data_IF_856054892427
#
_entry.id   IF_856054892427
#
_cell.length_a   1.000
_cell.length_b   1.000
_cell.length_c   1.000
_cell.angle_alpha   90.00
_cell.angle_beta   90.00
_cell.angle_gamma   90.00
#
_symmetry.space_group_name_H-M   'P 1'
#
loop_
_entity.id
_entity.type
_entity.pdbx_description
1 polymer ?
#
# COMPACT_ATOMS: atom_id res chain seq x y z
N UNK A 1 39.65 5.72 -10.53
CA UNK A 1 38.83 7.20 -10.47
C UNK A 1 37.61 6.64 -9.80
N UNK A 2 36.64 7.27 -8.93
CA UNK A 2 35.66 6.56 -8.69
C UNK A 2 34.79 6.70 -9.96
N UNK A 3 33.49 5.96 -9.72
CA UNK A 3 32.74 6.06 -11.37
C UNK A 3 32.31 6.70 -11.23
N UNK A 4 31.56 7.94 -12.56
CA UNK A 4 31.18 9.02 -12.62
C UNK A 4 29.39 8.54 -12.16
N UNK A 5 29.00 9.73 -10.72
CA UNK A 5 27.59 9.57 -10.42
C UNK A 5 26.53 9.95 -11.51
N UNK A 6 25.59 9.62 -11.81
CA UNK A 6 24.83 10.47 -12.54
C UNK A 6 24.98 10.00 -14.04
N UNK A 7 25.44 9.29 -14.69
CA UNK A 7 25.48 8.89 -15.97
C UNK A 7 24.36 7.69 -16.26
N UNK A 8 23.21 8.46 -17.03
CA UNK A 8 22.14 7.88 -17.42
C UNK A 8 22.19 7.82 -18.85
N UNK A 9 21.82 6.26 -19.54
CA UNK A 9 21.25 6.34 -20.68
C UNK A 9 20.08 6.05 -21.20
N UNK A 10 19.50 7.55 -21.72
CA UNK A 10 18.18 6.48 -22.10
C UNK A 10 18.01 6.32 -23.48
N UNK A 11 17.15 4.40 -23.34
CA UNK A 11 17.11 3.81 -24.58
C UNK A 11 15.47 4.10 -24.33
N UNK A 12 14.82 4.52 -25.78
CA UNK A 12 13.39 4.75 -26.10
C UNK A 12 13.18 3.04 -26.80
N UNK A 13 12.45 2.29 -26.06
CA UNK A 13 11.47 1.07 -26.76
C UNK A 13 10.59 1.30 -27.67
N UNK A 14 10.62 0.80 -28.63
CA UNK A 14 9.45 0.99 -29.64
C UNK A 14 8.82 -0.63 -29.98
N UNK A 15 8.24 -0.79 -28.65
CA UNK A 15 7.12 -2.38 -29.07
C UNK A 15 6.25 -2.23 -30.55
N UNK A 16 7.02 -3.07 -31.77
CA UNK A 16 7.15 -3.62 -32.57
C UNK A 16 7.24 -5.21 -33.14
N UNK A 17 6.37 -5.82 -33.60
CA UNK A 17 4.83 -5.27 -34.03
C UNK A 17 3.64 -4.94 -32.83
N UNK A 18 3.19 -4.15 -32.85
CA UNK A 18 2.07 -3.33 -31.52
C UNK A 18 2.26 -5.10 -30.54
N UNK A 19 1.85 -4.09 -29.43
CA UNK A 19 1.74 -5.18 -28.14
C UNK A 19 0.12 -5.10 -28.47
N UNK A 20 0.13 -6.91 -28.23
CA UNK A 20 -1.44 -6.96 -27.68
C UNK A 20 -2.18 -5.85 -26.79
N UNK A 21 -1.69 -5.14 -25.70
CA UNK A 21 -1.88 -4.48 -24.99
C UNK A 21 -2.02 -2.76 -25.70
N UNK A 22 -1.49 -2.35 -26.56
CA UNK A 22 -1.30 -1.49 -27.37
C UNK A 22 -0.42 -0.35 -26.46
N UNK A 23 0.53 -0.61 -26.02
CA UNK A 23 1.51 -0.19 -25.05
C UNK A 23 2.26 1.46 -26.04
N UNK A 24 2.14 2.23 -25.50
CA UNK A 24 3.27 3.51 -26.11
C UNK A 24 4.54 3.18 -26.31
N UNK A 25 4.93 3.87 -27.08
CA UNK A 25 6.62 4.22 -26.80
C UNK A 25 7.06 4.28 -25.31
N UNK A 26 7.94 3.73 -24.55
CA UNK A 26 8.30 4.04 -23.07
C UNK A 26 10.04 3.88 -23.60
N UNK A 27 10.47 4.93 -22.32
CA UNK A 27 11.28 5.08 -22.26
C UNK A 27 12.47 4.18 -20.46
N UNK A 28 13.31 3.21 -21.46
CA UNK A 28 14.26 2.43 -20.15
C UNK A 28 15.42 3.43 -20.06
N UNK A 29 15.53 3.87 -18.49
CA UNK A 29 16.47 4.33 -18.07
C UNK A 29 18.01 3.61 -18.09
N UNK A 30 18.92 3.17 -18.46
CA UNK A 30 20.19 2.31 -18.22
C UNK A 30 21.18 3.16 -17.35
N UNK A 31 21.36 3.03 -16.09
CA UNK A 31 22.26 3.41 -15.46
C UNK A 31 23.23 2.82 -14.76
N UNK A 32 24.58 3.58 -15.13
CA UNK A 32 25.92 2.75 -15.14
C UNK A 32 27.01 3.68 -14.06
N UNK A 33 25.90 3.93 -13.19
CA UNK A 33 27.09 4.21 -11.80
C UNK A 33 28.01 3.85 -10.71
N UNK A 34 27.57 2.32 -11.06
CA UNK A 34 28.51 1.53 -10.54
C UNK A 34 29.62 1.08 -11.19
N UNK A 35 30.31 1.05 -12.96
CA UNK A 35 30.92 0.30 -14.12
C UNK A 35 32.16 1.17 -13.59
N UNK A 36 33.68 -0.26 -13.28
CA UNK A 36 34.54 0.23 -12.92
C UNK A 36 35.52 -0.80 -13.68
N UNK A 37 36.42 -0.36 -14.13
CA UNK A 37 37.71 -1.15 -15.01
C UNK A 37 38.59 -1.55 -14.26
N UNK A 38 39.24 -2.30 -14.37
CA UNK A 38 40.36 -3.29 -13.50
C UNK A 38 41.56 -4.17 -14.45
N UNK A 39 40.99 -4.21 -16.15
CA UNK A 39 42.48 -4.57 -16.39
C UNK A 39 41.83 -6.16 -16.20
N UNK A 40 40.93 -6.72 -15.72
CA UNK A 40 40.03 -7.92 -16.21
C UNK A 40 38.95 -8.37 -17.16
N UNK A 41 39.28 -9.35 -17.94
CA UNK A 41 37.75 -9.69 -18.79
C UNK A 41 36.24 -8.94 -17.78
N UNK A 42 35.68 -8.44 -18.55
CA UNK A 42 34.39 -8.08 -18.33
C UNK A 42 33.75 -9.29 -17.90
N UNK A 43 32.59 -8.85 -16.81
CA UNK A 43 31.82 -9.05 -15.99
C UNK A 43 30.73 -8.37 -15.43
N UNK A 44 29.43 -8.60 -15.41
CA UNK A 44 28.30 -8.13 -14.80
C UNK A 44 28.23 -8.57 -13.55
N UNK A 45 28.31 -7.68 -12.53
CA UNK A 45 28.37 -7.45 -10.98
C UNK A 45 27.18 -7.51 -10.68
N UNK A 46 26.46 -7.13 -11.04
CA UNK A 46 24.58 -6.53 -10.20
C UNK A 46 24.20 -6.41 -11.60
N UNK A 47 22.47 -6.71 -11.78
CA UNK A 47 21.39 -5.94 -12.74
C UNK A 47 20.57 -6.35 -11.76
N UNK A 48 19.29 -5.21 -12.67
CA UNK A 48 18.35 -4.71 -11.43
C UNK A 48 17.42 -4.08 -12.58
N UNK A 49 15.99 -4.68 -12.59
CA UNK A 49 14.91 -3.33 -13.27
C UNK A 49 13.76 -3.25 -12.62
N UNK A 50 12.97 -2.32 -12.63
CA UNK A 50 11.96 -1.99 -11.91
C UNK A 50 10.77 -2.29 -12.32
N UNK A 51 10.50 -2.97 -13.91
CA UNK A 51 9.44 -3.09 -14.70
C UNK A 51 8.64 -4.37 -14.60
N UNK A 52 7.51 -4.60 -14.31
CA UNK A 52 6.81 -5.56 -14.04
C UNK A 52 5.42 -5.86 -14.82
N UNK A 53 5.21 -7.20 -15.46
CA UNK A 53 3.93 -7.67 -15.89
C UNK A 53 2.43 -6.74 -15.46
N UNK A 54 1.93 -6.23 -16.42
CA UNK A 54 0.20 -6.84 -15.70
C UNK A 54 0.08 -7.67 -14.50
N UNK A 55 -0.65 -7.48 -13.41
CA UNK A 55 -1.22 -8.23 -12.73
C UNK A 55 -2.31 -8.05 -12.11
N UNK A 56 -3.21 -9.54 -12.17
CA UNK A 56 -4.42 -8.78 -11.65
C UNK A 56 -4.12 -9.01 -9.82
N UNK A 57 -5.04 -8.68 -9.55
CA UNK A 57 -5.80 -9.13 -7.77
C UNK A 57 -5.79 -10.31 -7.75
N UNK A 58 -4.73 -10.85 -6.27
CA UNK A 58 -4.93 -11.90 -5.85
C UNK A 58 -5.09 -11.59 -4.80
N UNK A 59 -5.48 -10.88 -4.00
CA UNK A 59 -5.47 -11.16 -2.52
C UNK A 59 -5.75 -9.15 -1.94
N UNK A 60 -6.35 -9.43 -0.70
CA UNK A 60 -6.55 -8.69 0.24
C UNK A 60 -6.05 -8.70 1.60
N UNK A 61 -5.16 -8.18 2.48
CA UNK A 61 -4.98 -7.85 3.74
C UNK A 61 -5.41 -6.29 4.38
N UNK A 62 -5.85 -6.87 5.48
CA UNK A 62 -5.33 -5.19 6.54
C UNK A 62 -4.43 -5.59 7.46
N UNK A 63 -3.79 -4.51 7.61
CA UNK A 63 -2.61 -4.33 8.59
C UNK A 63 -2.93 -3.92 9.82
N UNK A 64 -2.44 -3.78 10.74
CA UNK A 64 -2.69 -3.84 12.49
C UNK A 64 -2.91 -2.13 12.71
N UNK A 65 -2.34 -1.12 11.63
CA UNK A 65 -2.45 0.18 11.61
C UNK A 65 -3.65 0.57 10.70
N UNK A 66 -4.18 -0.19 10.13
CA UNK A 66 -5.72 -0.37 9.37
C UNK A 66 -4.91 -0.17 7.36
N UNK A 67 -3.79 -0.11 7.34
CA UNK A 67 -3.39 -0.29 5.75
C UNK A 67 -3.82 -1.10 5.27
N UNK A 68 -4.86 -1.04 4.21
CA UNK A 68 -5.31 -2.10 3.11
C UNK A 68 -4.13 -2.10 2.18
N UNK A 69 -3.77 -3.49 2.04
CA UNK A 69 -2.98 -4.04 1.63
C UNK A 69 -2.83 -4.94 -0.04
N UNK A 70 -2.63 -4.47 -1.24
CA UNK A 70 -3.40 -5.46 -2.04
C UNK A 70 -2.43 -6.22 -2.73
N UNK A 71 -2.30 -7.56 -2.88
CA UNK A 71 -1.49 -8.22 -4.02
C UNK A 71 -1.22 -8.83 -5.30
N UNK A 72 -0.57 -8.87 -6.03
CA UNK A 72 -1.45 -9.11 -7.25
C UNK A 72 -0.79 -10.31 -8.09
N UNK A 73 -1.01 -10.70 -9.19
CA UNK A 73 -0.63 -11.97 -9.60
C UNK A 73 1.03 -11.89 -10.45
N UNK A 74 1.63 -10.33 -10.68
CA UNK A 74 2.97 -10.67 -11.00
C UNK A 74 3.61 -10.26 -9.70
N UNK A 75 3.49 -10.81 -8.32
CA UNK A 75 4.39 -10.35 -7.06
C UNK A 75 4.42 -9.00 -6.76
N UNK A 76 3.50 -7.66 -7.19
CA UNK A 76 3.74 -6.87 -6.49
C UNK A 76 2.96 -6.91 -5.60
N UNK A 77 3.12 -5.56 -4.73
CA UNK A 77 2.00 -5.53 -3.39
C UNK A 77 1.38 -4.50 -2.58
N UNK A 78 0.87 -3.89 -2.67
CA UNK A 78 0.75 -2.54 -2.69
C UNK A 78 -0.01 -1.79 -1.46
N UNK A 79 0.03 -0.45 -1.17
CA UNK A 79 -1.41 0.21 0.00
C UNK A 79 -1.89 0.85 -1.10
N UNK A 80 -3.29 0.25 -1.03
CA UNK A 80 -4.42 1.04 -1.73
C UNK A 80 -5.08 2.04 -0.83
N UNK A 81 -4.72 1.83 0.65
CA UNK A 81 -5.89 2.77 1.42
C UNK A 81 -5.45 2.82 2.79
N UNK A 82 -6.37 3.47 3.54
CA UNK A 82 -6.01 3.39 5.31
C UNK A 82 -7.77 3.48 5.56
N UNK A 83 -8.07 2.28 6.58
CA UNK A 83 -9.35 2.46 7.37
C UNK A 83 -8.89 3.86 8.82
N UNK A 84 -9.89 4.66 8.38
CA UNK A 84 -9.79 5.48 9.63
C UNK A 84 -10.59 4.94 10.17
N UNK A 85 -10.89 5.63 11.57
CA UNK A 85 -11.13 5.80 12.81
C UNK A 85 -11.75 6.98 13.69
N UNK A 86 -13.42 6.86 14.34
CA UNK A 86 -13.50 8.00 14.70
C UNK A 86 -13.91 7.49 16.22
N UNK A 87 -13.53 9.00 16.79
CA UNK A 87 -13.39 8.94 18.73
C UNK A 87 -14.85 9.82 18.72
N UNK A 88 -15.88 9.73 19.66
CA UNK A 88 -16.79 10.77 20.13
C UNK A 88 -16.48 11.39 21.67
N UNK A 89 -16.82 12.14 21.90
CA UNK A 89 -16.31 12.99 23.27
C UNK A 89 -17.38 12.44 24.41
N UNK A 90 -18.52 11.67 23.92
CA UNK A 90 -19.61 11.15 24.76
C UNK A 90 -20.25 10.48 23.84
N UNK A 91 -19.62 9.16 24.14
CA UNK A 91 -20.25 7.72 23.49
C UNK A 91 -21.44 7.52 23.81
N UNK A 92 -21.97 7.75 25.23
CA UNK A 92 -23.21 7.78 25.63
C UNK A 92 -24.52 8.48 24.91
N UNK A 93 -24.04 9.85 24.17
CA UNK A 93 -24.49 10.74 23.53
C UNK A 93 -24.99 10.40 21.77
N UNK A 94 -24.28 9.12 21.66
CA UNK A 94 -24.74 8.71 20.18
C UNK A 94 -26.16 8.26 20.11
N UNK A 95 -26.72 8.85 18.66
CA UNK A 95 -28.04 7.85 18.58
C UNK A 95 -27.95 6.68 17.77
N UNK A 96 -29.00 5.29 18.35
CA UNK A 96 -28.93 4.44 17.64
C UNK A 96 -29.61 4.33 16.28
N UNK A 97 -28.85 3.87 15.40
CA UNK A 97 -30.15 4.01 14.08
C UNK A 97 -30.57 2.25 13.91
N UNK A 98 -30.32 1.14 14.56
CA UNK A 98 -30.45 0.02 14.09
C UNK A 98 -29.39 -0.19 13.65
N UNK A 99 -29.51 -2.33 13.74
CA UNK A 99 -28.56 -2.74 12.96
C UNK A 99 -26.93 -2.39 13.00
N UNK A 100 -26.35 -2.20 14.21
CA UNK A 100 -25.28 -2.03 14.97
C UNK A 100 -24.87 -0.54 15.07
N UNK A 101 -25.60 0.30 14.05
CA UNK A 101 -25.03 1.70 13.59
C UNK A 101 -25.40 3.05 14.41
N UNK A 102 -24.51 3.75 14.77
CA UNK A 102 -24.94 5.14 15.15
C UNK A 102 -24.10 5.88 14.78
N UNK A 103 -25.44 7.56 14.63
CA UNK A 103 -24.94 8.48 14.30
C UNK A 103 -24.75 9.67 15.09
N UNK A 104 -23.97 10.56 14.87
CA UNK A 104 -23.83 11.86 15.24
C UNK A 104 -25.06 12.58 16.15
N UNK A 105 -24.99 13.44 17.30
CA UNK A 105 -25.30 14.17 17.54
C UNK A 105 -24.95 15.34 18.06
N UNK A 106 -25.67 16.09 18.62
CA UNK A 106 -24.92 17.57 19.59
C UNK A 106 -24.52 17.51 20.85
N UNK A 107 -25.19 16.14 21.38
CA UNK A 107 -24.63 15.29 23.08
C UNK A 107 -23.39 14.33 22.72
N UNK A 108 -23.55 13.74 21.60
CA UNK A 108 -21.75 13.02 21.17
C UNK A 108 -20.80 14.20 21.05
N UNK A 109 -21.05 14.98 20.48
CA UNK A 109 -19.93 16.41 19.98
C UNK A 109 -19.48 15.46 18.53
N UNK A 110 -18.64 16.47 17.54
CA UNK A 110 -17.82 15.68 16.78
C UNK A 110 -16.99 14.70 16.45
N UNK A 111 -17.14 13.96 15.29
CA UNK A 111 -15.96 13.09 15.11
C UNK A 111 -15.25 13.44 15.41
N UNK A 112 -13.77 12.84 16.23
CA UNK A 112 -12.76 13.26 16.11
C UNK A 112 -11.86 11.95 15.09
N UNK A 113 -11.74 12.71 14.22
CA UNK A 113 -10.80 11.21 13.16
C UNK A 113 -9.57 10.60 13.44
N UNK A 114 -9.01 9.67 13.21
CA UNK A 114 -7.65 9.12 13.09
C UNK A 114 -7.71 8.18 12.64
N UNK A 115 -5.84 7.64 12.55
CA UNK A 115 -5.64 6.21 12.44
C UNK A 115 -5.41 5.33 13.48
N UNK A 116 -5.54 3.84 13.12
CA UNK A 116 -5.67 3.02 13.86
C UNK A 116 -4.15 2.64 14.59
N UNK A 117 -3.87 2.81 16.09
CA UNK A 117 -2.48 2.23 16.35
C UNK A 117 -1.82 4.19 16.30
N UNK A 118 -2.60 5.15 16.25
CA UNK A 118 -2.11 6.74 16.67
C UNK A 118 -2.85 7.11 17.98
N UNK A 119 -2.34 8.15 18.54
CA UNK A 119 -3.02 8.59 19.58
C UNK A 119 -3.97 7.71 20.85
N UNK A 120 -5.29 8.01 20.49
CA UNK A 120 -6.13 6.97 21.32
C UNK A 120 -6.57 6.38 21.17
N UNK A 121 -6.27 5.61 19.54
CA UNK A 121 -6.70 4.73 18.54
C UNK A 121 -6.08 3.41 19.16
N UNK A 122 -6.85 1.94 19.41
CA UNK A 122 -6.22 0.85 19.34
C UNK A 122 -5.86 0.68 18.12
N UNK A 123 -5.01 -0.70 18.17
CA UNK A 123 -4.84 -1.55 16.74
C UNK A 123 -6.04 -2.39 16.06
N UNK A 124 -6.27 -2.53 15.10
CA UNK A 124 -6.94 -3.79 14.26
C UNK A 124 -6.69 -4.63 14.34
N UNK A 125 -7.47 -5.64 14.36
CA UNK A 125 -7.62 -7.29 14.31
C UNK A 125 -7.76 -7.38 12.81
N UNK A 126 -7.60 -7.53 12.18
CA UNK A 126 -7.96 -7.88 11.09
C UNK A 126 -8.49 -9.84 10.56
N UNK A 127 -9.73 -10.47 10.02
CA UNK A 127 -10.09 -11.56 10.19
C UNK A 127 -10.76 -11.97 11.60
N UNK A 128 -11.07 -11.07 12.80
CA UNK A 128 -11.46 -11.49 13.88
C UNK A 128 -12.88 -10.90 13.63
N UNK A 129 -13.74 -11.21 14.80
CA UNK A 129 -15.27 -10.52 14.89
C UNK A 129 -15.39 -9.82 16.55
N UNK A 130 -15.63 -8.85 16.63
CA UNK A 130 -15.91 -9.03 18.32
C UNK A 130 -17.36 -9.27 18.99
N UNK A 131 -16.96 -10.07 19.67
CA UNK A 131 -17.96 -10.83 20.87
C UNK A 131 -18.67 -10.00 21.34
N UNK A 132 -20.26 -10.58 22.01
CA UNK A 132 -21.40 -9.78 22.88
C UNK A 132 -20.44 -9.29 24.11
N UNK A 133 -20.58 -8.50 24.52
CA UNK A 133 -20.38 -8.07 26.09
C UNK A 133 -21.03 -8.18 27.32
N UNK A 134 -22.54 -8.94 26.63
CA UNK A 134 -23.30 -9.54 27.79
C UNK A 134 -23.15 -10.88 28.10
N UNK A 135 -23.38 -11.02 29.31
CA UNK A 135 -22.69 -12.13 30.31
C UNK A 135 -24.39 -12.44 30.70
N UNK A 136 -24.94 -14.18 30.50
CA UNK A 136 -26.11 -14.22 30.36
C UNK A 136 -27.08 -14.94 31.78
N UNK A 137 -25.15 -15.03 32.46
CA UNK A 137 -25.73 -16.06 34.28
C UNK A 137 -25.95 -14.79 35.28
N UNK A 138 -27.40 -14.85 35.69
CA UNK A 138 -27.82 -14.18 36.97
C UNK A 138 -28.92 -15.49 37.07
#
# INVERSE_FOLDING_TARGET
TAPDTGFQMPLTVKPTPPNPNGLADYTVQIKLDGVSQYGKAFAVSNLSQDGYTAGELTGISIENNGTVMTRYSNGVTRAEGQVALASFRNTQGLASVGNNNWVETFQSGQPVLGTPTEGKFGGLRSGALEDSNVDLTA
#
